data_IF_125149436760
#
_entry.id   IF_125149436760
#
_cell.length_a   1.000
_cell.length_b   1.000
_cell.length_c   1.000
_cell.angle_alpha   90.00
_cell.angle_beta   90.00
_cell.angle_gamma   90.00
#
_symmetry.space_group_name_H-M   'P 1'
#
loop_
_entity.id
_entity.type
_entity.pdbx_description
1 polymer ?
#
# COMPACT_ATOMS: atom_id res chain seq x y z
N UNK A 1 7.36 22.84 -7.16
CA UNK A 1 6.84 21.73 -7.99
C UNK A 1 6.65 20.43 -7.53
N UNK A 2 5.71 19.73 -7.29
CA UNK A 2 5.57 17.96 -7.22
C UNK A 2 6.69 17.80 -8.25
N UNK A 3 7.41 16.63 -8.56
CA UNK A 3 8.32 16.24 -9.26
C UNK A 3 7.47 14.96 -10.19
N UNK A 4 6.29 15.13 -10.58
CA UNK A 4 5.39 13.89 -11.08
C UNK A 4 4.85 13.05 -10.05
N UNK A 5 4.88 13.84 -8.53
CA UNK A 5 4.42 12.52 -7.62
C UNK A 5 3.43 12.55 -7.10
N UNK A 6 2.00 13.16 -8.27
CA UNK A 6 0.82 12.76 -7.80
C UNK A 6 0.12 11.75 -8.62
N UNK A 7 -0.82 11.06 -7.85
CA UNK A 7 -1.63 9.85 -8.29
C UNK A 7 -2.53 10.62 -8.84
N UNK A 8 -2.86 9.46 -9.69
CA UNK A 8 -4.65 9.78 -11.08
C UNK A 8 -5.11 8.97 -9.66
N UNK A 9 -6.28 10.32 -9.85
CA UNK A 9 -7.33 9.45 -8.50
C UNK A 9 -8.47 9.72 -9.73
N UNK A 10 -8.40 10.21 -11.02
CA UNK A 10 -9.94 10.02 -11.48
C UNK A 10 -9.25 10.44 -13.03
N UNK A 11 -10.33 10.12 -13.95
CA UNK A 11 -10.40 11.20 -15.20
C UNK A 11 -11.90 11.43 -15.81
N UNK A 12 -11.68 12.86 -16.07
CA UNK A 12 -13.43 13.08 -16.82
C UNK A 12 -13.07 12.01 -18.38
N UNK A 13 -14.82 11.67 -18.40
CA UNK A 13 -15.06 10.69 -19.25
C UNK A 13 -15.25 11.35 -20.88
N UNK A 14 -15.28 12.45 -20.98
CA UNK A 14 -16.13 13.31 -21.80
C UNK A 14 -15.01 14.39 -22.25
N UNK A 15 -13.77 14.23 -21.53
CA UNK A 15 -12.68 15.44 -21.87
C UNK A 15 -11.46 14.62 -21.50
N UNK A 16 -10.69 15.46 -22.21
CA UNK A 16 -8.65 14.99 -22.19
C UNK A 16 -8.39 15.40 -20.59
N UNK A 17 -9.37 15.20 -19.52
CA UNK A 17 -8.63 15.67 -18.22
C UNK A 17 -8.42 14.26 -17.67
N UNK A 18 -7.69 14.39 -16.84
CA UNK A 18 -7.18 13.60 -15.61
C UNK A 18 -7.09 14.38 -13.91
N UNK A 19 -7.84 14.19 -13.49
CA UNK A 19 -7.53 14.10 -12.02
C UNK A 19 -6.54 13.56 -11.16
N UNK A 20 -5.46 14.35 -10.59
CA UNK A 20 -4.41 14.15 -9.97
C UNK A 20 -4.56 14.17 -8.31
N UNK A 21 -4.46 13.65 -7.59
CA UNK A 21 -4.08 13.89 -6.03
C UNK A 21 -2.86 14.20 -5.60
N UNK A 22 -2.49 15.54 -5.51
CA UNK A 22 -1.24 15.85 -4.66
C UNK A 22 -0.85 16.25 -3.35
N UNK A 23 -0.05 16.37 -2.79
CA UNK A 23 -0.14 16.45 -1.42
C UNK A 23 1.01 18.20 -1.30
N UNK A 24 0.79 19.33 -0.18
CA UNK A 24 1.13 20.07 -0.14
C UNK A 24 1.60 20.30 1.21
N UNK A 25 2.93 19.91 1.24
CA UNK A 25 3.51 20.44 2.36
C UNK A 25 3.55 21.38 3.21
N UNK A 26 3.57 22.67 2.98
CA UNK A 26 3.11 23.61 3.10
C UNK A 26 1.87 24.49 3.74
N UNK A 27 0.74 23.37 2.97
CA UNK A 27 -0.63 23.52 3.63
C UNK A 27 -0.96 22.40 4.95
N UNK A 28 -0.18 21.52 4.86
CA UNK A 28 -0.11 20.30 5.12
C UNK A 28 -1.58 19.08 4.60
N UNK A 29 -1.79 19.75 3.46
CA UNK A 29 -3.18 18.85 2.87
C UNK A 29 -3.05 18.64 1.93
N UNK A 30 -4.21 17.68 1.08
CA UNK A 30 -4.40 16.91 -0.04
C UNK A 30 -5.30 17.65 -1.04
N UNK A 31 -4.71 18.06 -2.24
CA UNK A 31 -4.98 18.91 -3.12
C UNK A 31 -5.71 17.93 -4.84
N UNK A 32 -6.44 18.41 -5.11
CA UNK A 32 -6.22 17.62 -6.37
C UNK A 32 -6.12 18.40 -7.73
N UNK A 33 -5.34 18.49 -8.67
CA UNK A 33 -5.14 18.90 -9.58
C UNK A 33 -5.54 18.42 -11.06
N UNK A 34 -6.78 19.40 -11.58
CA UNK A 34 -7.30 18.64 -12.77
C UNK A 34 -6.72 19.42 -13.93
N UNK A 35 -5.81 18.64 -15.08
CA UNK A 35 -5.01 18.52 -16.17
C UNK A 35 -5.47 18.31 -17.62
N UNK A 36 -5.36 18.97 -18.46
CA UNK A 36 -5.33 18.30 -19.88
C UNK A 36 -4.27 17.67 -19.39
N UNK A 37 -4.66 16.38 -20.40
CA UNK A 37 -3.67 15.06 -20.82
C UNK A 37 -3.01 15.35 -21.84
N UNK A 38 -3.19 16.53 -22.77
CA UNK A 38 -2.85 16.15 -23.87
C UNK A 38 -1.44 17.72 -24.19
N UNK A 39 -1.78 18.64 -23.24
CA UNK A 39 -0.69 19.58 -23.16
C UNK A 39 -0.45 19.54 -21.60
N UNK A 40 -0.49 18.88 -21.13
CA UNK A 40 -0.02 18.39 -19.57
C UNK A 40 -0.49 19.85 -18.70
N UNK A 41 -1.40 20.84 -19.24
CA UNK A 41 -1.48 22.46 -18.64
C UNK A 41 -2.84 22.04 -17.38
N UNK A 42 -2.14 22.25 -16.22
CA UNK A 42 -2.96 22.54 -14.71
C UNK A 42 -4.22 23.61 -15.29
N UNK A 43 -5.15 22.92 -15.17
CA UNK A 43 -6.39 24.37 -15.71
C UNK A 43 -7.10 24.70 -14.26
N UNK A 44 -7.20 23.60 -12.84
CA UNK A 44 -7.46 23.98 -11.51
C UNK A 44 -6.87 23.10 -10.75
N UNK A 45 -6.85 23.80 -9.42
CA UNK A 45 -6.35 22.87 -8.13
C UNK A 45 -7.46 23.25 -7.12
N UNK A 46 -8.00 21.81 -6.44
CA UNK A 46 -9.06 22.19 -5.44
C UNK A 46 -8.59 21.35 -4.02
N UNK A 47 -9.01 21.42 -2.96
CA UNK A 47 -8.79 20.99 -1.75
C UNK A 47 -9.52 19.48 -2.43
N UNK A 48 -9.58 18.52 -1.81
CA UNK A 48 -9.81 17.38 -2.05
C UNK A 48 -11.31 17.63 -1.43
N UNK A 49 -11.83 18.10 -0.41
CA UNK A 49 -13.16 18.36 0.39
C UNK A 49 -13.82 19.04 -1.24
N UNK A 50 -13.00 20.24 -1.95
CA UNK A 50 -13.85 20.94 -3.06
C UNK A 50 -14.04 19.70 -3.95
N UNK A 51 -13.19 19.22 -4.33
CA UNK A 51 -13.72 18.19 -5.35
C UNK A 51 -14.34 17.32 -5.21
N UNK A 52 -14.31 16.92 -3.67
CA UNK A 52 -15.38 15.49 -3.26
C UNK A 52 -16.64 16.26 -3.81
N UNK A 53 -16.94 17.28 -3.75
CA UNK A 53 -18.46 18.02 -3.49
C UNK A 53 -18.67 18.28 -4.83
N UNK A 54 -17.69 18.81 -5.81
CA UNK A 54 -17.92 19.43 -7.36
C UNK A 54 -18.35 18.20 -7.99
N UNK A 55 -17.48 17.21 -7.97
CA UNK A 55 -16.86 16.13 -8.94
C UNK A 55 -17.00 14.89 -8.01
N UNK A 56 -18.29 14.77 -7.50
CA UNK A 56 -18.51 12.90 -6.46
C UNK A 56 -18.88 12.12 -7.50
N UNK A 57 -19.64 12.24 -8.61
CA UNK A 57 -20.05 11.45 -9.53
C UNK A 57 -18.13 10.47 -10.16
N UNK A 58 -17.36 11.47 -10.56
CA UNK A 58 -16.34 11.46 -10.97
C UNK A 58 -15.48 10.28 -9.55
N UNK A 59 -15.80 10.15 -8.91
CA UNK A 59 -14.79 9.49 -7.26
C UNK A 59 -15.14 8.54 -6.16
N UNK A 60 -14.95 7.27 -5.76
CA UNK A 60 -15.63 6.66 -4.73
C UNK A 60 -14.75 6.93 -3.81
N UNK A 61 -15.29 7.03 -2.50
CA UNK A 61 -14.37 7.56 -1.47
C UNK A 61 -13.76 6.08 -1.30
N UNK A 62 -13.78 4.91 -1.77
CA UNK A 62 -12.52 3.54 -1.91
C UNK A 62 -11.57 3.96 -2.81
N UNK A 63 -11.86 5.34 -4.05
CA UNK A 63 -11.06 5.12 -4.79
C UNK A 63 -9.91 5.89 -4.26
N UNK A 64 -10.62 7.13 -3.48
CA UNK A 64 -9.86 8.11 -2.58
C UNK A 64 -9.23 6.89 -1.39
N UNK A 65 -9.03 6.32 -0.53
CA UNK A 65 -8.84 5.93 0.12
C UNK A 65 -7.41 5.25 -0.32
N UNK A 66 -7.58 3.93 -1.26
CA UNK A 66 -6.70 3.18 -2.17
C UNK A 66 -5.57 4.45 -2.42
N UNK A 67 -5.71 5.40 -3.10
CA UNK A 67 -5.09 6.47 -3.59
C UNK A 67 -3.95 6.71 -2.65
N UNK A 68 -5.01 7.26 -1.52
CA UNK A 68 -4.05 7.88 -0.44
C UNK A 68 -3.28 7.02 -0.02
N UNK A 69 -3.65 5.73 0.26
CA UNK A 69 -2.76 4.87 1.10
C UNK A 69 -1.69 4.26 -0.28
N UNK A 70 -1.82 3.91 -1.47
CA UNK A 70 -0.84 3.62 -2.36
C UNK A 70 0.74 5.36 -2.14
N UNK A 71 -0.06 6.75 -1.68
CA UNK A 71 0.78 8.11 -2.03
C UNK A 71 1.41 7.52 -1.00
N UNK A 72 0.78 7.06 0.46
CA UNK A 72 1.77 6.50 2.06
C UNK A 72 2.66 5.84 1.22
N UNK A 73 2.60 4.59 0.72
CA UNK A 73 3.54 3.87 1.20
C UNK A 73 4.09 3.80 -0.29
N UNK A 74 4.17 4.98 -1.11
CA UNK A 74 5.46 5.32 -1.90
C UNK A 74 6.10 6.33 -1.15
N UNK A 75 5.60 6.97 0.16
CA UNK A 75 6.20 7.83 0.44
C UNK A 75 6.60 9.23 0.02
N UNK A 76 5.33 9.53 -0.67
CA UNK A 76 5.02 10.81 -1.11
C UNK A 76 4.49 11.36 -0.22
N UNK A 77 3.29 11.00 0.74
CA UNK A 77 2.63 11.44 1.50
C UNK A 77 2.80 11.24 2.99
N UNK A 78 2.35 11.81 4.34
CA UNK A 78 2.74 11.29 5.91
C UNK A 78 2.59 10.11 5.95
N UNK A 79 2.85 9.19 6.46
CA UNK A 79 2.39 8.09 7.05
C UNK A 79 1.34 7.69 7.88
N UNK A 80 1.11 9.55 8.46
CA UNK A 80 -0.40 9.31 9.54
C UNK A 80 -1.50 9.76 8.71
N UNK A 81 -1.33 9.50 7.74
CA UNK A 81 -2.50 9.95 6.46
C UNK A 81 -2.83 8.52 6.04
N UNK A 82 -2.51 6.99 6.26
CA UNK A 82 -2.69 5.69 6.13
C UNK A 82 -4.33 5.61 6.97
N UNK A 83 -4.96 4.83 6.32
CA UNK A 83 -6.07 4.76 7.27
C UNK A 83 -6.44 3.12 6.60
N UNK A 84 -6.99 2.28 7.86
CA UNK A 84 -7.17 1.04 7.37
C UNK A 84 -8.54 0.34 6.29
N UNK A 85 -8.43 -0.61 5.84
CA UNK A 85 -10.03 -0.77 5.59
C UNK A 85 -10.36 -0.77 4.05
N UNK A 86 -9.00 -0.45 3.50
CA UNK A 86 -9.28 -0.35 1.75
C UNK A 86 -9.58 -1.65 1.02
N UNK A 87 -10.86 -2.52 0.43
CA UNK A 87 -11.07 -3.08 0.23
C UNK A 87 -9.97 -3.86 -1.21
N UNK A 88 -9.01 -3.02 -1.97
CA UNK A 88 -8.59 -3.56 -3.02
C UNK A 88 -6.86 -3.67 -2.55
N UNK A 89 -6.81 -3.02 -1.07
CA UNK A 89 -5.07 -3.02 -0.25
C UNK A 89 -5.00 -4.60 -0.24
N UNK A 90 -3.63 -4.88 -0.97
CA UNK A 90 -3.13 -6.16 -0.52
C UNK A 90 -1.80 -6.26 -0.56
N UNK A 91 -1.09 -6.98 0.12
CA UNK A 91 0.20 -7.17 0.32
C UNK A 91 0.80 -7.93 -0.61
N UNK A 92 1.39 -7.73 -1.31
CA UNK A 92 2.91 -8.27 -1.85
C UNK A 92 3.80 -9.45 -1.36
N UNK A 93 4.03 -10.62 -1.21
CA UNK A 93 4.71 -11.34 0.12
C UNK A 93 5.65 -12.24 -1.20
N UNK A 94 7.09 -12.39 -0.88
CA UNK A 94 7.84 -12.88 -1.35
C UNK A 94 8.70 -13.94 0.12
N UNK A 95 8.99 -15.35 -0.18
CA UNK A 95 9.94 -16.30 0.52
C UNK A 95 11.56 -15.63 0.01
N UNK A 96 12.33 -16.10 0.83
CA UNK A 96 13.90 -16.16 0.58
C UNK A 96 14.06 -17.82 1.23
N UNK A 97 14.47 -18.64 0.36
CA UNK A 97 14.42 -20.00 0.42
C UNK A 97 15.70 -20.81 0.74
N UNK A 98 16.69 -21.38 1.65
CA UNK A 98 18.08 -21.48 1.71
C UNK A 98 18.60 -22.21 0.14
N UNK A 99 17.93 -23.23 -0.35
CA UNK A 99 18.09 -23.70 -1.76
C UNK A 99 18.29 -22.85 -2.85
N UNK A 100 17.44 -21.34 -2.96
CA UNK A 100 17.13 -20.59 -3.70
C UNK A 100 18.09 -19.25 -3.69
N UNK A 101 18.65 -18.86 -5.13
CA UNK A 101 19.09 -17.95 -5.05
C UNK A 101 17.70 -16.23 -5.16
N UNK A 102 17.06 -16.73 -5.67
CA UNK A 102 16.23 -16.05 -5.97
C UNK A 102 14.55 -15.87 -5.32
N UNK A 103 14.42 -14.33 -4.84
CA UNK A 103 13.03 -14.79 -4.12
C UNK A 103 12.07 -15.59 -4.51
N UNK A 104 11.11 -16.39 -4.05
CA UNK A 104 10.04 -17.45 -4.43
C UNK A 104 8.99 -16.45 -4.19
N UNK A 105 8.16 -15.57 -5.42
CA UNK A 105 6.78 -14.87 -4.78
C UNK A 105 5.88 -16.02 -4.77
N UNK A 106 5.34 -15.68 -3.53
CA UNK A 106 4.06 -16.50 -3.05
C UNK A 106 2.69 -15.91 -3.37
N UNK A 107 2.33 -14.54 -3.78
CA UNK A 107 1.68 -14.28 -4.24
C UNK A 107 0.96 -12.66 -3.54
N UNK A 108 -0.49 -12.46 -3.48
CA UNK A 108 -0.83 -11.41 -2.95
C UNK A 108 -1.83 -11.72 -1.62
N UNK A 109 -1.57 -11.36 -0.82
CA UNK A 109 -2.06 -11.97 0.75
C UNK A 109 -2.95 -10.46 1.12
N UNK A 110 -4.40 -10.57 0.97
CA UNK A 110 -5.47 -9.86 1.67
C UNK A 110 -6.51 -10.02 2.88
N UNK A 111 -5.71 -10.50 3.70
CA UNK A 111 -6.03 -10.17 4.64
C UNK A 111 -6.55 -8.97 5.73
N UNK A 112 -6.32 -8.49 6.83
CA UNK A 112 -6.62 -7.37 7.80
C UNK A 112 -4.87 -7.08 8.21
N UNK A 113 -4.63 -6.00 7.65
CA UNK A 113 -3.27 -5.29 7.64
C UNK A 113 -3.89 -3.72 8.65
N UNK A 114 -3.73 -4.22 10.16
CA UNK A 114 -3.99 -3.09 11.28
C UNK A 114 -2.52 -2.15 10.97
N UNK A 115 -1.77 -1.45 10.28
CA UNK A 115 -0.16 -0.74 10.12
C UNK A 115 0.24 -0.84 8.77
N UNK A 116 0.49 0.37 8.91
CA UNK A 116 1.28 0.96 7.64
C UNK A 116 2.81 -0.01 7.55
N UNK A 117 2.76 -0.17 8.92
CA UNK A 117 4.54 -0.71 9.31
C UNK A 117 4.22 -2.28 8.64
N UNK A 118 4.91 -3.04 7.51
CA UNK A 118 4.14 -4.34 7.39
C UNK A 118 5.17 -5.40 8.31
N UNK A 119 6.26 -5.01 8.87
CA UNK A 119 7.02 -5.60 9.71
C UNK A 119 5.54 -6.50 10.95
N UNK A 120 4.68 -5.53 11.22
CA UNK A 120 3.73 -6.22 12.27
C UNK A 120 3.03 -7.56 11.98
N UNK A 121 2.66 -7.33 10.60
CA UNK A 121 1.93 -9.02 9.97
C UNK A 121 3.18 -10.08 10.41
N UNK A 122 4.18 -9.49 11.02
CA UNK A 122 4.64 -11.12 11.96
C UNK A 122 4.10 -11.43 12.75
N UNK A 123 3.27 -10.69 13.46
CA UNK A 123 2.68 -10.99 14.87
C UNK A 123 1.12 -12.09 14.39
N UNK A 124 0.72 -11.98 12.92
CA UNK A 124 -0.72 -12.36 12.41
C UNK A 124 0.01 -13.89 12.24
N UNK A 125 -0.76 -14.99 12.93
CA UNK A 125 -1.13 -16.08 13.01
C UNK A 125 -2.07 -16.59 11.68
N UNK A 126 -2.44 -15.75 11.15
CA UNK A 126 -3.09 -16.11 9.96
C UNK A 126 -2.12 -16.09 8.76
N UNK A 127 -2.00 -14.60 8.57
CA UNK A 127 -0.14 -14.48 8.07
C UNK A 127 0.45 -15.76 7.37
N UNK A 128 0.94 -16.27 8.62
CA UNK A 128 2.14 -17.28 8.59
C UNK A 128 1.65 -18.15 8.50
N UNK A 129 0.16 -18.75 8.58
CA UNK A 129 -0.55 -20.26 8.04
C UNK A 129 -0.70 -20.07 6.70
N UNK A 130 -1.10 -18.89 6.26
CA UNK A 130 -0.86 -18.65 4.66
C UNK A 130 0.59 -18.36 4.12
N UNK A 131 1.74 -18.12 4.81
CA UNK A 131 2.92 -18.39 4.05
C UNK A 131 3.05 -19.74 4.15
N UNK A 132 2.89 -20.76 4.54
CA UNK A 132 3.30 -22.31 4.84
C UNK A 132 2.45 -22.61 3.81
N UNK A 133 0.94 -22.41 4.05
CA UNK A 133 0.58 -23.47 2.87
C UNK A 133 0.82 -22.58 1.62
N UNK A 134 1.31 -21.25 0.95
CA UNK A 134 1.68 -20.90 -0.01
C UNK A 134 3.31 -21.56 -0.27
N UNK A 135 4.21 -21.91 0.51
CA UNK A 135 5.06 -22.84 0.37
C UNK A 135 5.35 -24.44 -0.27
N UNK A 136 3.87 -24.97 0.54
CA UNK A 136 3.79 -25.72 0.68
C UNK A 136 3.62 -26.33 -1.34
N UNK A 137 2.42 -25.33 -1.25
CA UNK A 137 1.64 -25.77 -2.64
C UNK A 137 2.45 -25.06 -3.76
N UNK A 138 3.73 -24.66 -3.20
CA UNK A 138 4.95 -24.45 -4.39
C UNK A 138 6.40 -25.71 -4.33
N UNK A 139 5.66 -26.76 -3.44
CA UNK A 139 7.25 -28.11 -2.76
C UNK A 139 8.32 -27.15 -2.04
N UNK A 140 8.07 -26.38 -1.55
CA UNK A 140 8.90 -26.25 -0.03
C UNK A 140 8.60 -26.08 0.51
N UNK A 141 9.95 -26.97 1.44
CA UNK A 141 9.92 -26.93 3.15
C UNK A 141 9.57 -25.70 4.17
N UNK A 142 8.96 -25.73 4.58
CA UNK A 142 8.86 -24.36 5.64
C UNK A 142 10.15 -24.26 6.41
N UNK A 143 10.61 -25.14 6.76
CA UNK A 143 12.28 -25.29 7.21
C UNK A 143 13.45 -24.76 6.65
N UNK A 144 12.92 -24.83 5.46
CA UNK A 144 13.77 -24.58 4.36
C UNK A 144 14.00 -22.47 4.33
N UNK A 145 13.03 -22.11 5.00
CA UNK A 145 12.44 -20.65 4.87
C UNK A 145 13.51 -20.09 5.57
N UNK A 146 14.20 -18.61 5.27
CA UNK A 146 15.07 -18.17 5.60
C UNK A 146 14.68 -16.65 5.82
N UNK A 147 13.48 -16.23 5.16
CA UNK A 147 13.02 -14.98 5.60
C UNK A 147 11.86 -14.34 4.75
N UNK A 148 10.92 -13.74 5.13
CA UNK A 148 9.81 -13.24 4.17
C UNK A 148 9.89 -11.36 4.24
N UNK A 149 9.83 -11.23 2.54
CA UNK A 149 9.70 -10.01 2.48
C UNK A 149 8.46 -9.52 1.81
N UNK A 150 7.42 -8.60 2.31
CA UNK A 150 6.41 -8.01 2.27
C UNK A 150 6.21 -6.58 1.42
N UNK A 151 5.42 -6.14 0.64
CA UNK A 151 5.16 -5.06 0.02
C UNK A 151 3.47 -4.36 -0.63
N UNK A 152 3.40 -3.30 0.24
CA UNK A 152 2.17 -3.09 -0.38
C UNK A 152 2.15 -2.55 -1.88
N UNK A 153 0.76 -2.34 -2.42
CA UNK A 153 1.66 -1.63 -3.79
C UNK A 153 1.83 -0.13 -4.32
N UNK A 154 2.90 -0.35 -4.51
CA UNK A 154 3.55 1.42 -4.83
C UNK A 154 4.79 1.19 -3.53
N UNK A 155 5.18 0.47 -2.62
CA UNK A 155 6.00 0.43 -1.60
C UNK A 155 7.08 -0.49 -1.61
N UNK A 156 8.11 0.09 -0.80
CA UNK A 156 9.16 -0.72 -0.76
C UNK A 156 8.92 -2.33 -0.14
N UNK A 157 10.19 -3.27 -0.41
CA UNK A 157 10.04 -3.94 0.19
C UNK A 157 10.31 -3.95 1.96
N UNK A 158 9.63 -4.85 2.40
CA UNK A 158 10.07 -5.06 4.03
C UNK A 158 10.33 -6.33 4.31
N UNK A 159 10.76 -6.49 5.32
CA UNK A 159 11.00 -7.68 6.15
C UNK A 159 9.62 -8.08 6.85
N UNK A 160 9.06 -9.48 7.19
CA UNK A 160 8.34 -9.44 7.82
C UNK A 160 8.76 -10.79 8.41
N UNK A 161 9.16 -10.31 9.94
CA UNK A 161 9.92 -10.58 10.86
C UNK A 161 9.19 -11.98 11.20
N UNK A 162 9.12 -13.42 11.95
CA UNK A 162 8.24 -14.01 12.68
C UNK A 162 8.47 -13.70 14.33
N UNK A 163 7.32 -13.15 14.47
CA UNK A 163 7.13 -13.26 16.04
C UNK A 163 6.40 -14.24 16.11
N UNK A 164 6.56 -15.18 16.85
CA UNK A 164 5.94 -16.35 17.64
C UNK A 164 5.51 -15.67 18.44
N UNK A 165 3.80 -15.55 19.15
CA UNK A 165 3.26 -15.12 20.19
C UNK A 165 3.44 -16.07 21.27
N UNK A 166 4.69 -15.33 22.33
CA UNK A 166 5.24 -15.80 22.94
C UNK A 166 6.50 -14.82 23.49
N UNK A 167 5.90 -13.67 24.42
CA UNK A 167 6.25 -13.29 25.92
C UNK A 167 5.72 -14.77 27.03
N UNK A 168 6.51 -15.68 26.97
CA UNK A 168 6.61 -16.59 27.58
C UNK A 168 8.05 -16.86 28.57
N UNK A 169 9.03 -16.09 28.65
CA UNK A 169 10.44 -15.86 29.21
C UNK A 169 10.66 -14.61 29.34
N UNK A 170 10.01 -13.97 30.51
CA UNK A 170 10.51 -13.04 31.09
C UNK A 170 9.92 -12.67 32.63
N UNK A 171 9.35 -13.75 33.81
CA UNK A 171 9.54 -13.41 34.70
C UNK A 171 8.93 -14.97 35.96
N UNK A 172 10.85 -15.44 35.90
CA UNK A 172 11.66 -15.96 36.65
C UNK A 172 12.76 -15.12 37.19
N UNK A 173 12.78 -15.02 38.57
CA UNK A 173 13.87 -14.28 38.98
C UNK A 173 14.43 -13.24 39.01
#
# INVERSE_FOLDING_TARGET
MNAGLGKRIGASTESNLIHRLLWSPEDNNLLVAIQDVVSGTVLTVLTLEMYKRDYAVNLSENRVLHVINQMVHAEHIPTAMWRPGDPQEYVTVHAHITAIKTPVALGRWTGIVCSPDLSQLGRSLEFWAWVAQRLEGKRYAVESLMRVEARFTGGRNCEVPYHASGEATRLNS
#
